data_IF_628065671686
#
_entry.id   IF_628065671686
#
_cell.length_a   1.000
_cell.length_b   1.000
_cell.length_c   1.000
_cell.angle_alpha   90.00
_cell.angle_beta   90.00
_cell.angle_gamma   90.00
#
_symmetry.space_group_name_H-M   'P 1'
#
loop_
_entity.id
_entity.type
_entity.pdbx_description
1 polymer ?
#
# COMPACT_ATOMS: atom_id res chain seq x y z
N UNK A 1 12.12 -17.05 -11.26
CA UNK A 1 11.64 -18.02 -10.70
C UNK A 1 10.04 -17.35 -10.24
N UNK A 2 9.16 -18.05 -11.64
CA UNK A 2 7.75 -17.21 -12.19
C UNK A 2 6.29 -17.09 -11.29
N UNK A 3 6.65 -17.32 -10.20
CA UNK A 3 5.80 -17.06 -9.26
C UNK A 3 5.90 -15.85 -8.35
N UNK A 4 4.85 -14.92 -8.27
CA UNK A 4 4.56 -13.95 -7.38
C UNK A 4 5.36 -14.15 -5.71
N UNK A 5 6.20 -13.39 -5.45
CA UNK A 5 6.88 -14.19 -4.61
C UNK A 5 5.92 -14.16 -3.22
N UNK A 6 5.08 -13.43 -2.78
CA UNK A 6 3.93 -13.92 -1.73
C UNK A 6 3.48 -15.09 -1.73
N UNK A 7 2.93 -15.33 -3.17
CA UNK A 7 2.38 -16.80 -3.65
C UNK A 7 2.96 -17.96 -2.66
N UNK A 8 4.68 -17.83 -3.02
CA UNK A 8 5.59 -18.70 -3.03
C UNK A 8 5.59 -18.91 -1.23
N UNK A 9 5.88 -17.86 -0.62
CA UNK A 9 5.87 -17.50 0.78
C UNK A 9 4.59 -18.25 1.27
N UNK A 10 3.41 -17.73 1.20
CA UNK A 10 2.16 -18.49 1.63
C UNK A 10 2.38 -19.74 1.35
N UNK A 11 2.81 -19.99 0.36
CA UNK A 11 2.25 -21.68 0.12
C UNK A 11 3.60 -22.77 0.85
N UNK A 12 4.46 -22.15 1.21
CA UNK A 12 5.80 -22.75 1.83
C UNK A 12 5.04 -22.91 3.70
N UNK A 13 4.48 -21.62 4.06
CA UNK A 13 4.30 -21.36 4.99
C UNK A 13 3.19 -22.41 6.04
N UNK A 14 1.84 -22.19 4.58
CA UNK A 14 0.31 -22.93 5.00
C UNK A 14 -0.04 -23.89 3.68
N UNK A 15 0.72 -23.45 3.15
CA UNK A 15 0.28 -24.57 1.66
C UNK A 15 -0.92 -23.82 0.78
N UNK A 16 -1.96 -24.50 0.22
CA UNK A 16 -2.61 -23.53 -0.62
C UNK A 16 -4.00 -22.64 0.13
N UNK A 17 -4.12 -23.37 1.47
CA UNK A 17 -4.57 -21.84 2.66
C UNK A 17 -3.94 -20.68 3.03
N UNK A 18 -2.47 -21.17 3.28
CA UNK A 18 -1.56 -19.68 3.91
C UNK A 18 -1.80 -19.18 2.23
N UNK A 19 -1.75 -19.34 1.08
CA UNK A 19 -2.02 -18.61 -0.21
C UNK A 19 -3.54 -17.76 -0.19
N UNK A 20 -4.18 -18.50 0.13
CA UNK A 20 -5.58 -17.48 0.55
C UNK A 20 -5.63 -16.68 1.80
N UNK A 21 -5.22 -16.78 3.25
CA UNK A 21 -5.07 -15.84 4.21
C UNK A 21 -4.34 -14.50 4.26
N UNK A 22 -2.79 -14.98 3.09
CA UNK A 22 -1.88 -14.06 2.47
C UNK A 22 -2.36 -13.36 1.66
N UNK A 23 -3.10 -13.45 0.89
CA UNK A 23 -4.01 -12.55 -0.66
C UNK A 23 -5.09 -11.94 0.18
N UNK A 24 -5.51 -12.31 1.23
CA UNK A 24 -6.63 -11.79 1.89
C UNK A 24 -6.19 -10.25 2.83
N UNK A 25 -5.37 -10.86 3.38
CA UNK A 25 -4.60 -9.82 3.96
C UNK A 25 -3.94 -8.48 3.73
N UNK A 26 -3.63 -9.06 2.49
CA UNK A 26 -2.42 -8.25 1.20
C UNK A 26 -3.76 -7.65 0.58
N UNK A 27 -5.31 -7.95 0.59
CA UNK A 27 -5.92 -7.07 -0.13
C UNK A 27 -6.55 -6.20 0.80
N UNK A 28 -7.00 -6.80 2.33
CA UNK A 28 -7.39 -5.56 3.01
C UNK A 28 -6.09 -4.83 3.49
N UNK A 29 -5.22 -4.94 3.67
CA UNK A 29 -4.48 -4.07 3.44
C UNK A 29 -3.98 -2.91 2.88
N UNK A 30 -4.51 -3.21 1.77
CA UNK A 30 -4.54 -2.38 0.35
C UNK A 30 -5.47 -1.04 0.50
N UNK A 31 -6.71 -1.88 0.60
CA UNK A 31 -8.09 -0.91 0.85
C UNK A 31 -8.06 -0.31 1.93
N UNK A 32 -6.93 -0.43 3.27
CA UNK A 32 -7.02 0.46 3.81
C UNK A 32 -6.09 1.37 3.86
N UNK A 33 -4.82 1.48 3.00
CA UNK A 33 -4.11 2.39 2.22
C UNK A 33 -4.71 3.13 1.71
N UNK A 34 -5.56 2.65 1.05
CA UNK A 34 -5.93 3.39 -0.56
C UNK A 34 -7.02 4.38 0.20
N UNK A 35 -7.84 3.75 1.14
CA UNK A 35 -8.38 5.04 2.33
C UNK A 35 -7.83 5.72 2.88
N UNK A 36 -7.12 5.76 3.63
CA UNK A 36 -6.18 6.52 4.21
C UNK A 36 -5.50 7.43 3.34
N UNK A 37 -5.04 7.01 2.09
CA UNK A 37 -4.76 7.85 1.11
C UNK A 37 -5.89 9.23 0.62
N UNK A 38 -6.76 8.51 0.20
CA UNK A 38 -7.87 9.48 0.19
C UNK A 38 -8.42 10.59 1.15
N UNK A 39 -8.29 9.85 2.37
CA UNK A 39 -8.85 10.82 3.53
C UNK A 39 -7.66 12.17 3.77
N UNK A 40 -6.33 11.94 3.25
CA UNK A 40 -5.30 12.56 3.45
C UNK A 40 -4.82 13.46 2.25
N UNK A 41 -5.21 13.05 1.09
CA UNK A 41 -4.92 13.95 -0.14
C UNK A 41 -6.42 14.07 -0.89
N UNK A 42 -7.40 13.65 -0.42
CA UNK A 42 -8.48 14.16 -0.83
C UNK A 42 -8.82 13.49 -2.54
N UNK A 43 -10.04 12.93 -2.48
CA UNK A 43 -10.62 12.39 -3.79
C UNK A 43 -10.22 11.03 -4.00
N UNK A 44 -10.91 10.22 -5.21
CA UNK A 44 -10.34 9.32 -5.28
C UNK A 44 -9.48 9.57 -6.79
N UNK A 45 -9.47 10.76 -7.88
CA UNK A 45 -8.52 10.71 -8.52
C UNK A 45 -7.10 11.25 -8.01
N UNK A 46 -7.35 12.14 -6.86
CA UNK A 46 -5.93 12.34 -6.35
C UNK A 46 -5.12 11.28 -5.13
N UNK A 47 -6.25 11.67 -4.61
CA UNK A 47 -5.60 10.21 -3.22
C UNK A 47 -5.29 8.68 -4.15
N UNK A 48 -6.71 7.96 -4.31
CA UNK A 48 -6.52 6.55 -4.98
C UNK A 48 -5.22 6.64 -6.04
N UNK A 49 -5.61 7.39 -6.99
CA UNK A 49 -5.18 6.64 -8.46
C UNK A 49 -3.36 7.58 -8.44
N UNK A 50 -3.47 8.84 -8.21
CA UNK A 50 -1.75 9.50 -8.08
C UNK A 50 -1.11 8.85 -6.74
N UNK A 51 -1.34 9.20 -5.72
CA UNK A 51 -0.14 9.10 -4.36
C UNK A 51 -0.71 7.39 -4.07
N UNK A 52 -1.42 6.68 -3.81
CA UNK A 52 -1.96 5.05 -2.95
C UNK A 52 -0.89 4.28 -4.28
N UNK A 53 -1.07 4.48 -5.85
CA UNK A 53 -0.86 3.87 -6.83
C UNK A 53 0.79 4.37 -6.48
N UNK A 54 1.02 5.29 -6.68
CA UNK A 54 2.56 6.00 -6.63
C UNK A 54 3.74 5.56 -5.60
N UNK A 55 2.95 5.60 -4.34
CA UNK A 55 3.72 5.12 -3.40
C UNK A 55 3.71 3.57 -3.08
N UNK A 56 2.45 2.87 -3.36
CA UNK A 56 2.39 1.51 -2.72
C UNK A 56 2.24 0.35 -4.01
N UNK A 57 2.44 1.06 -5.07
CA UNK A 57 2.93 -0.08 -6.56
C UNK A 57 3.83 -1.31 -6.31
N UNK A 58 4.15 -1.72 -5.28
CA UNK A 58 4.99 -2.94 -4.91
C UNK A 58 4.34 -3.93 -3.79
N UNK A 59 3.07 -3.47 -3.54
CA UNK A 59 2.38 -4.48 -3.24
C UNK A 59 1.55 -4.99 -4.41
N UNK A 60 1.48 -4.68 -5.09
CA UNK A 60 1.05 -5.65 -6.49
C UNK A 60 2.38 -6.22 -7.23
N UNK A 61 3.44 -5.68 -7.04
CA UNK A 61 4.23 -5.87 -7.80
C UNK A 61 5.22 -7.78 -7.32
N UNK A 62 4.77 -7.71 -5.84
CA UNK A 62 5.21 -8.78 -4.65
C UNK A 62 6.67 -9.48 -5.00
N UNK A 63 6.89 -8.82 -3.34
CA UNK A 63 7.95 -8.93 -3.14
C UNK A 63 8.07 -10.19 -2.15
N UNK A 64 9.28 -10.70 -1.10
CA UNK A 64 8.88 -11.27 -0.29
C UNK A 64 8.82 -11.06 0.95
N UNK A 65 8.09 -11.24 1.74
CA UNK A 65 6.86 -10.77 3.02
C UNK A 65 7.94 -10.15 4.14
N UNK A 66 9.28 -9.94 4.47
CA UNK A 66 9.81 -9.19 4.88
C UNK A 66 10.23 -7.72 4.30
N UNK A 67 10.38 -7.71 3.16
CA UNK A 67 10.66 -6.84 1.93
C UNK A 67 9.51 -6.05 1.81
N UNK A 68 8.31 -6.94 1.77
CA UNK A 68 7.25 -6.02 1.20
C UNK A 68 6.52 -5.08 2.29
N UNK A 69 6.59 -5.62 3.61
CA UNK A 69 6.28 -5.03 5.08
C UNK A 69 7.54 -4.04 4.94
N UNK A 70 8.35 -4.20 5.14
CA UNK A 70 9.31 -3.11 5.11
C UNK A 70 9.19 -2.35 4.16
N UNK A 71 8.80 -2.43 2.40
CA UNK A 71 8.48 -1.30 1.93
C UNK A 71 7.23 -0.72 2.25
N UNK A 72 6.26 -1.21 2.65
CA UNK A 72 5.13 -0.59 2.66
C UNK A 72 5.46 0.37 4.19
N UNK A 73 6.37 0.08 5.06
CA UNK A 73 6.54 0.35 5.93
C UNK A 73 7.21 2.06 5.42
N UNK A 74 7.89 1.71 5.01
CA UNK A 74 8.42 3.32 4.19
C UNK A 74 8.13 4.00 3.59
N UNK A 75 7.02 3.68 2.77
CA UNK A 75 6.32 3.81 1.87
C UNK A 75 5.35 4.94 2.32
N UNK A 76 4.41 4.26 3.51
CA UNK A 76 3.86 4.68 4.30
C UNK A 76 4.47 6.31 5.29
N UNK A 77 5.72 6.11 5.61
CA UNK A 77 6.34 7.33 6.23
C UNK A 77 6.55 8.23 5.63
N UNK A 78 6.63 7.95 3.75
CA UNK A 78 7.24 8.74 2.71
C UNK A 78 5.77 9.51 2.30
N UNK A 79 4.66 8.47 3.01
CA UNK A 79 3.19 9.23 2.12
C UNK A 79 2.82 10.48 3.43
N UNK A 80 3.10 10.47 4.54
CA UNK A 80 3.11 11.13 5.68
C UNK A 80 3.92 12.11 5.37
N UNK A 81 5.16 12.32 4.94
CA UNK A 81 6.02 13.15 4.68
C UNK A 81 5.52 14.27 3.88
N UNK A 82 5.12 13.68 2.73
CA UNK A 82 4.41 14.38 1.70
C UNK A 82 3.08 15.12 1.67
N UNK A 83 2.44 14.20 2.74
CA UNK A 83 1.09 15.02 2.84
C UNK A 83 1.40 16.20 3.97
N UNK A 84 2.27 16.22 4.83
CA UNK A 84 2.73 17.20 5.10
C UNK A 84 2.98 18.22 4.99
N UNK A 85 4.25 18.06 3.77
CA UNK A 85 5.17 19.20 3.02
C UNK A 85 3.94 19.88 2.37
N UNK A 86 2.43 19.47 1.24
CA UNK A 86 1.45 19.97 1.22
C UNK A 86 0.87 20.25 1.54
N UNK A 87 0.65 20.08 2.82
CA UNK A 87 -0.43 21.08 3.94
C UNK A 87 0.73 22.39 3.93
N UNK A 88 1.75 22.44 4.43
CA UNK A 88 2.56 23.29 4.47
C UNK A 88 2.61 24.29 3.13
N UNK A 89 2.50 24.26 2.37
CA UNK A 89 2.33 24.69 0.79
C UNK A 89 1.29 24.91 0.27
N UNK A 90 0.41 25.24 1.37
CA UNK A 90 -0.95 25.42 0.80
C UNK A 90 -1.80 24.91 -0.17
N UNK A 91 -1.21 23.54 -0.74
CA UNK A 91 -1.88 22.92 -1.68
C UNK A 91 -3.11 21.66 -1.66
N UNK A 92 -2.95 21.34 -0.45
CA UNK A 92 -3.85 20.36 0.40
C UNK A 92 -4.77 21.64 0.92
N UNK A 93 -6.02 22.22 -0.01
CA UNK A 93 -7.15 22.98 1.12
C UNK A 93 -7.68 21.78 2.08
N UNK A 94 -7.61 22.05 3.47
CA UNK A 94 -8.90 21.58 4.10
C UNK A 94 -10.04 21.48 3.98
N UNK A 95 -10.48 19.87 3.59
CA UNK A 95 -11.57 19.43 3.38
C UNK A 95 -12.18 19.41 5.00
N UNK A 96 -13.06 20.68 5.00
CA UNK A 96 -14.11 20.84 6.22
C UNK A 96 -14.76 18.99 6.62
#
# INVERSE_FOLDING_TARGET
>A
SAKTRPIVDGYLSAGLVGVGIYMFFLGALSQLLNNKAERLFGGYGIGCVIFFNGFFQQLWRGETIEFLLNTVFWSFITMLIFHSILKYTNFLVKNN
#
